data_IF_579923840967
#
_entry.id   IF_579923840967
#
_cell.length_a   1.000
_cell.length_b   1.000
_cell.length_c   1.000
_cell.angle_alpha   90.00
_cell.angle_beta   90.00
_cell.angle_gamma   90.00
#
_symmetry.space_group_name_H-M   'P 1'
#
loop_
_entity.id
_entity.type
_entity.pdbx_description
1 polymer ?
#
# COMPACT_ATOMS: atom_id res chain seq x y z
N UNK A 1 -11.09 -19.38 10.98
CA UNK A 1 -11.49 -19.85 9.19
C UNK A 1 -10.07 -18.94 9.34
N UNK A 2 -8.62 -19.72 8.57
CA UNK A 2 -7.11 -19.11 8.30
C UNK A 2 -7.45 -18.46 6.40
N UNK A 3 -6.43 -17.55 6.24
CA UNK A 3 -6.53 -16.92 4.98
C UNK A 3 -5.83 -18.14 4.28
N UNK A 4 -6.13 -18.62 3.24
CA UNK A 4 -5.77 -19.50 2.27
C UNK A 4 -4.32 -18.23 0.95
N UNK A 5 -3.58 -19.48 0.95
CA UNK A 5 -2.35 -18.73 0.31
C UNK A 5 -2.86 -17.66 -0.99
N UNK A 6 -3.79 -18.57 -1.79
CA UNK A 6 -4.65 -17.83 -3.47
C UNK A 6 -5.49 -16.79 -2.71
N UNK A 7 -6.05 -16.82 -1.71
CA UNK A 7 -6.86 -16.03 -1.09
C UNK A 7 -6.23 -14.25 -0.78
N UNK A 8 -4.65 -15.05 -0.09
CA UNK A 8 -3.87 -13.72 0.51
C UNK A 8 -3.13 -13.26 -0.85
N UNK A 9 -2.61 -13.78 -1.96
CA UNK A 9 -2.53 -13.07 -2.66
C UNK A 9 -3.31 -12.09 -3.69
N UNK A 10 -4.87 -12.99 -4.22
CA UNK A 10 -5.68 -12.13 -4.63
C UNK A 10 -5.81 -10.78 -4.06
N UNK A 11 -5.79 -10.71 -2.70
CA UNK A 11 -5.90 -9.60 -1.72
C UNK A 11 -4.97 -8.45 -1.53
N UNK A 12 -3.76 -9.11 -1.54
CA UNK A 12 -2.45 -8.02 -2.11
C UNK A 12 -2.72 -7.68 -3.50
N UNK A 13 -2.48 -8.37 -4.37
CA UNK A 13 -2.73 -7.55 -5.97
C UNK A 13 -4.17 -6.64 -5.87
N UNK A 14 -4.83 -7.06 -5.33
CA UNK A 14 -6.18 -5.82 -5.26
C UNK A 14 -6.06 -4.28 -4.56
N UNK A 15 -5.03 -4.81 -3.16
CA UNK A 15 -4.48 -3.64 -2.36
C UNK A 15 -3.47 -2.97 -3.24
N UNK A 16 -2.67 -3.62 -4.18
CA UNK A 16 -1.37 -2.94 -4.78
C UNK A 16 -2.15 -2.16 -5.68
N UNK A 17 -3.32 -2.68 -6.33
CA UNK A 17 -3.47 -1.32 -7.74
C UNK A 17 -4.47 -0.38 -7.35
N UNK A 18 -5.22 -0.56 -6.18
CA UNK A 18 -5.63 0.55 -5.52
C UNK A 18 -4.83 1.62 -4.62
N UNK A 19 -3.45 0.93 -4.23
CA UNK A 19 -2.66 1.85 -3.73
C UNK A 19 -2.00 2.53 -5.15
N UNK A 20 -1.45 1.71 -5.94
CA UNK A 20 -1.22 2.40 -7.29
C UNK A 20 -2.14 4.07 -7.58
N UNK A 21 -3.28 3.10 -8.25
CA UNK A 21 -4.04 4.02 -8.38
C UNK A 21 -4.06 5.09 -8.05
N UNK A 22 -4.51 5.32 -6.45
CA UNK A 22 -4.13 6.51 -5.16
C UNK A 22 -2.65 7.11 -5.63
N UNK A 23 -1.83 6.64 -5.57
CA UNK A 23 -0.93 6.96 -5.43
C UNK A 23 -0.10 8.01 -6.73
N UNK A 24 -0.69 7.63 -8.00
CA UNK A 24 -0.27 8.12 -9.30
C UNK A 24 -1.34 9.06 -9.61
N UNK A 25 -2.34 9.03 -9.37
CA UNK A 25 -3.89 9.33 -10.04
C UNK A 25 -4.34 10.23 -8.43
N UNK A 26 -5.01 9.77 -7.64
CA UNK A 26 -6.19 10.23 -7.37
C UNK A 26 -5.67 11.12 -6.22
N UNK A 27 -4.24 10.46 -5.33
CA UNK A 27 -3.96 11.77 -4.39
C UNK A 27 -3.09 13.10 -4.61
N UNK A 28 -2.55 12.85 -6.25
CA UNK A 28 -2.10 13.76 -6.69
C UNK A 28 -2.58 14.68 -7.15
N UNK A 29 -3.76 14.26 -7.49
CA UNK A 29 -4.85 15.50 -8.11
C UNK A 29 -5.70 16.01 -7.00
N UNK A 30 -6.17 15.27 -5.88
CA UNK A 30 -6.81 15.20 -4.97
C UNK A 30 -6.10 16.76 -4.16
N UNK A 31 -4.90 16.35 -3.71
CA UNK A 31 -4.09 17.66 -3.11
C UNK A 31 -3.71 19.20 -3.90
N UNK A 32 -4.16 18.42 -4.77
CA UNK A 32 -3.89 20.40 -5.58
C UNK A 32 -5.47 21.01 -5.20
N UNK A 33 -5.91 20.21 -5.21
CA UNK A 33 -7.16 20.53 -4.34
C UNK A 33 -7.87 20.72 -3.20
N UNK A 34 -7.51 20.15 -2.58
CA UNK A 34 -7.72 19.99 -0.68
C UNK A 34 -6.16 19.72 -0.19
N UNK A 35 -5.02 20.36 0.13
CA UNK A 35 -3.67 20.16 0.69
C UNK A 35 -3.66 19.63 1.72
N UNK A 36 -4.74 19.67 2.70
CA UNK A 36 -5.48 19.23 4.24
C UNK A 36 -5.48 17.80 4.34
N UNK A 37 -5.93 17.47 2.86
CA UNK A 37 -5.97 15.71 3.13
C UNK A 37 -5.18 14.92 3.17
N UNK A 38 -3.82 15.78 3.17
CA UNK A 38 -2.28 14.62 3.07
C UNK A 38 -2.18 14.24 4.01
N UNK A 39 -2.94 14.52 6.02
CA UNK A 39 -2.50 13.43 6.77
C UNK A 39 -3.51 12.15 6.52
N UNK A 40 -4.73 12.42 5.64
CA UNK A 40 -5.80 11.18 5.59
C UNK A 40 -5.35 10.59 5.09
N UNK A 41 -4.66 10.93 3.75
CA UNK A 41 -4.16 10.19 2.76
C UNK A 41 -2.74 8.75 3.35
N UNK A 42 -2.16 9.83 3.79
CA UNK A 42 -0.77 9.13 4.38
C UNK A 42 -1.47 7.63 4.88
N UNK A 43 -2.52 8.11 6.14
CA UNK A 43 -2.56 6.91 6.87
C UNK A 43 -3.24 6.06 6.53
N UNK A 44 -4.21 5.82 5.32
CA UNK A 44 -4.80 4.78 4.77
C UNK A 44 -4.36 4.26 3.88
N UNK A 45 -3.23 4.72 2.81
CA UNK A 45 -2.01 4.33 1.84
C UNK A 45 -1.01 3.37 2.74
N UNK A 46 -0.53 3.79 4.31
CA UNK A 46 -0.04 3.03 5.26
C UNK A 46 -0.39 1.92 5.76
N UNK A 47 -1.88 2.08 5.69
CA UNK A 47 -3.25 1.01 6.30
C UNK A 47 -3.18 0.09 5.05
N UNK A 48 -3.29 0.48 3.99
CA UNK A 48 -3.34 -0.73 2.56
C UNK A 48 -1.78 -1.16 2.99
N UNK A 49 -0.41 -0.79 2.73
CA UNK A 49 0.48 -1.28 2.32
C UNK A 49 1.08 -2.50 4.35
N UNK A 50 0.29 -1.81 5.09
CA UNK A 50 0.31 -2.73 6.31
C UNK A 50 -0.36 -3.81 6.18
N UNK A 51 -1.33 -4.04 5.33
CA UNK A 51 -2.17 -5.07 5.25
C UNK A 51 -1.69 -6.32 4.09
N UNK A 52 -0.84 -5.48 3.00
CA UNK A 52 -0.29 -6.22 2.13
C UNK A 52 1.01 -7.18 2.81
N UNK A 53 1.77 -5.89 3.61
CA UNK A 53 2.52 -6.86 4.25
C UNK A 53 2.38 -8.12 5.48
N UNK A 54 0.95 -8.10 6.30
CA UNK A 54 0.48 -8.89 7.13
C UNK A 54 0.06 -10.04 6.35
N UNK A 55 -0.38 -9.62 5.01
CA UNK A 55 -0.81 -11.23 3.44
C UNK A 55 0.11 -11.78 3.28
N UNK A 56 1.60 -11.00 2.96
CA UNK A 56 2.50 -11.84 2.47
C UNK A 56 3.00 -12.98 3.40
N UNK A 57 2.64 -12.80 4.66
CA UNK A 57 3.20 -13.63 5.81
C UNK A 57 2.51 -15.20 5.37
N UNK A 58 1.19 -15.44 5.12
CA UNK A 58 0.21 -16.54 4.08
C UNK A 58 0.87 -16.58 2.83
N UNK A 59 1.90 -16.43 2.35
CA UNK A 59 2.40 -16.64 0.96
C UNK A 59 3.61 -17.58 1.32
N UNK A 60 3.83 -17.87 0.48
CA UNK A 60 5.38 -18.73 0.45
C UNK A 60 6.78 -17.86 1.08
N UNK A 61 7.64 -18.37 1.49
CA UNK A 61 8.87 -17.49 1.63
C UNK A 61 9.07 -16.66 0.53
N UNK A 62 9.74 -16.88 -0.09
CA UNK A 62 10.03 -16.56 -1.50
C UNK A 62 9.03 -14.81 -1.61
N UNK A 63 8.05 -15.02 -2.01
CA UNK A 63 6.66 -14.27 -2.54
C UNK A 63 6.81 -13.32 -0.94
N UNK A 64 6.75 -13.98 -0.01
CA UNK A 64 6.46 -13.01 1.10
C UNK A 64 7.92 -11.80 1.31
N UNK A 65 9.29 -12.08 0.95
CA UNK A 65 10.38 -11.09 0.86
C UNK A 65 10.45 -10.32 -0.28
N UNK A 66 9.89 -11.14 -1.71
CA UNK A 66 9.40 -10.06 -3.08
C UNK A 66 8.44 -8.71 -2.85
N UNK A 67 7.29 -9.37 -1.96
CA UNK A 67 6.67 -8.43 -1.12
C UNK A 67 6.85 -7.26 -0.11
N UNK A 68 7.50 -7.74 0.89
CA UNK A 68 8.76 -6.83 2.04
C UNK A 68 9.26 -5.67 0.87
N UNK A 69 10.10 -6.17 0.09
CA UNK A 69 11.09 -5.08 -0.88
C UNK A 69 10.02 -4.18 -1.21
N UNK A 70 8.83 -4.50 -2.26
CA UNK A 70 7.86 -3.85 -3.09
C UNK A 70 7.02 -2.54 -1.72
N UNK A 71 6.83 -3.37 -0.60
CA UNK A 71 6.33 -2.46 0.12
C UNK A 71 7.12 -1.20 1.01
N UNK A 72 8.16 -1.91 1.20
CA UNK A 72 9.00 -0.59 1.80
C UNK A 72 9.14 0.44 0.09
N UNK A 73 9.61 0.04 -0.93
CA UNK A 73 9.56 1.06 -2.09
C UNK A 73 7.89 1.90 -1.52
N UNK A 74 6.74 1.68 -1.86
CA UNK A 74 5.66 1.85 -1.50
C UNK A 74 5.75 2.79 -0.61
N UNK A 75 6.46 2.39 0.92
CA UNK A 75 6.58 3.96 1.81
C UNK A 75 7.49 4.77 1.39
N UNK A 76 8.57 4.76 0.60
CA UNK A 76 9.43 5.75 0.32
C UNK A 76 8.09 5.94 -0.54
N UNK A 77 7.27 6.27 -1.51
CA UNK A 77 6.55 7.43 -2.29
C UNK A 77 5.83 7.47 -2.11
N UNK A 78 5.06 6.92 -0.78
CA UNK A 78 3.80 7.88 0.08
C UNK A 78 4.61 8.98 0.91
N UNK A 79 5.99 8.72 1.80
CA UNK A 79 6.32 9.62 2.22
C UNK A 79 7.19 10.50 1.57
N UNK A 80 7.38 10.57 -0.03
CA UNK A 80 7.91 11.47 -1.15
C UNK A 80 6.72 12.54 -1.69
N UNK A 81 5.71 12.08 -1.44
CA UNK A 81 4.07 12.41 -2.30
C UNK A 81 3.69 13.46 -0.77
N UNK A 82 3.43 12.94 0.18
CA UNK A 82 2.94 13.26 1.23
C UNK A 82 3.99 14.46 2.74
N UNK A 83 5.32 13.80 2.31
CA UNK A 83 6.08 14.32 3.48
C UNK A 83 6.21 13.54 4.18
N UNK A 84 7.13 13.38 5.05
CA UNK A 84 7.21 13.07 6.58
C UNK A 84 6.95 13.85 7.91
N UNK A 85 5.98 13.18 8.39
CA UNK A 85 5.90 14.46 9.85
C UNK A 85 7.23 15.19 10.52
#
# INVERSE_FOLDING_TARGET
MGVSRKQAWRRMRGLELTLLEHLDNHVPALLHENPDAAPHWRQEMNAWIAEIERLAQYTGKRTSDEWKARTAGYRIRVAELLGQD
#
